data_IF_983528693229
#
_entry.id   IF_983528693229
#
_cell.length_a   1.000
_cell.length_b   1.000
_cell.length_c   1.000
_cell.angle_alpha   90.00
_cell.angle_beta   90.00
_cell.angle_gamma   90.00
#
_symmetry.space_group_name_H-M   'P 1'
#
loop_
_entity.id
_entity.type
_entity.pdbx_description
1 polymer ?
#
# COMPACT_ATOMS: atom_id res chain seq x y z
N UNK A 1 13.01 -11.88 -10.20
CA UNK A 1 12.63 -11.33 -9.10
C UNK A 1 10.95 -11.45 -9.06
N UNK A 2 10.06 -11.73 -10.37
CA UNK A 2 8.79 -12.39 -10.29
C UNK A 2 9.00 -13.38 -9.71
N UNK A 3 9.84 -14.81 -9.19
CA UNK A 3 9.75 -15.93 -8.61
C UNK A 3 9.32 -15.11 -6.93
N UNK A 4 10.75 -14.28 -6.59
CA UNK A 4 10.60 -13.19 -5.21
C UNK A 4 9.41 -12.85 -5.03
N UNK A 5 8.68 -12.21 -5.88
CA UNK A 5 7.41 -11.24 -5.64
C UNK A 5 6.31 -12.41 -5.03
N UNK A 6 6.53 -13.33 -5.98
CA UNK A 6 5.23 -14.94 -5.68
C UNK A 6 5.38 -15.30 -4.54
N UNK A 7 6.76 -15.86 -4.43
CA UNK A 7 7.03 -16.53 -2.61
C UNK A 7 6.61 -15.32 -1.51
N UNK A 8 7.14 -14.49 -2.00
CA UNK A 8 6.71 -13.21 -0.93
C UNK A 8 5.37 -13.18 -0.37
N UNK A 9 4.58 -12.59 -1.28
CA UNK A 9 3.33 -12.38 -1.62
C UNK A 9 2.36 -14.24 -0.76
N UNK A 10 2.70 -15.31 -1.54
CA UNK A 10 2.40 -16.69 -0.56
C UNK A 10 2.65 -17.40 0.34
N UNK A 11 3.62 -16.70 0.85
CA UNK A 11 4.37 -17.39 1.99
C UNK A 11 4.76 -16.15 3.20
N UNK A 12 4.66 -15.52 3.00
CA UNK A 12 5.43 -13.92 3.54
C UNK A 12 6.45 -14.24 3.55
N UNK A 13 7.44 -13.24 4.32
CA UNK A 13 8.61 -12.57 3.98
C UNK A 13 9.59 -13.36 4.58
N UNK A 14 9.10 -14.08 6.48
CA UNK A 14 9.80 -14.84 7.09
C UNK A 14 9.50 -16.21 6.67
N UNK A 15 8.70 -16.60 5.52
CA UNK A 15 8.60 -18.13 5.20
C UNK A 15 9.19 -18.60 3.85
N UNK A 16 10.14 -17.01 3.89
CA UNK A 16 10.75 -17.47 2.64
C UNK A 16 12.53 -17.79 2.23
N UNK A 17 13.36 -18.38 2.19
CA UNK A 17 14.88 -17.93 2.15
C UNK A 17 15.53 -17.68 0.48
N UNK A 18 16.50 -17.08 0.49
CA UNK A 18 16.69 -17.24 -0.92
C UNK A 18 17.17 -18.18 -1.43
N UNK A 19 17.69 -19.58 -1.22
CA UNK A 19 17.72 -20.86 -1.91
C UNK A 19 15.91 -21.15 -2.33
N UNK A 20 14.98 -20.86 -1.90
CA UNK A 20 13.77 -20.85 -1.99
C UNK A 20 13.78 -20.44 -3.33
N UNK A 21 14.14 -19.21 -3.52
CA UNK A 21 13.95 -18.03 -4.81
C UNK A 21 15.19 -18.58 -5.82
N UNK A 22 15.77 -18.81 -5.71
CA UNK A 22 16.86 -19.87 -6.72
C UNK A 22 16.36 -20.71 -7.57
N UNK A 23 15.68 -21.63 -6.26
CA UNK A 23 15.29 -23.13 -6.87
C UNK A 23 13.82 -21.99 -8.21
N UNK A 24 12.84 -21.48 -7.06
CA UNK A 24 11.84 -20.99 -8.25
C UNK A 24 12.18 -20.30 -9.29
N UNK A 25 13.59 -19.16 -9.64
CA UNK A 25 14.18 -18.78 -10.93
C UNK A 25 14.60 -19.50 -11.42
N UNK A 26 14.95 -20.88 -10.71
CA UNK A 26 15.75 -21.50 -12.09
C UNK A 26 16.99 -21.33 -11.76
N UNK A 27 17.91 -20.55 -11.10
CA UNK A 27 18.90 -19.83 -10.48
C UNK A 27 20.36 -21.09 -10.12
N UNK A 28 21.33 -20.45 -10.08
CA UNK A 28 21.99 -21.20 -9.34
C UNK A 28 22.23 -20.28 -8.10
N UNK A 29 22.30 -21.49 -7.02
CA UNK A 29 22.63 -21.33 -5.28
C UNK A 29 23.02 -20.08 -5.16
N UNK A 30 24.04 -19.14 -5.79
CA UNK A 30 24.73 -18.02 -5.77
C UNK A 30 24.49 -16.60 -6.04
N UNK A 31 22.92 -16.66 -6.54
CA UNK A 31 22.67 -15.92 -7.99
C UNK A 31 22.02 -14.84 -6.97
N UNK A 32 21.17 -14.73 -6.49
CA UNK A 32 20.49 -13.40 -5.14
C UNK A 32 21.76 -13.28 -4.29
N UNK A 33 22.58 -13.90 -3.99
CA UNK A 33 23.00 -13.12 -3.15
C UNK A 33 24.24 -12.49 -3.86
N UNK A 34 24.67 -12.78 -5.22
CA UNK A 34 25.27 -12.05 -5.99
C UNK A 34 24.65 -10.74 -6.39
N UNK A 35 23.47 -10.95 -6.74
CA UNK A 35 22.94 -9.73 -6.99
C UNK A 35 21.84 -8.67 -6.09
N UNK A 36 21.78 -9.03 -4.87
CA UNK A 36 20.57 -8.79 -4.14
C UNK A 36 21.50 -8.23 -2.25
N UNK A 37 22.59 -9.34 -1.95
CA UNK A 37 23.17 -9.72 -1.03
C UNK A 37 22.26 -10.61 -0.13
N UNK A 38 21.46 -10.46 0.35
CA UNK A 38 20.65 -11.09 1.08
C UNK A 38 19.25 -10.98 1.16
N UNK A 39 18.36 -11.48 1.73
CA UNK A 39 16.24 -11.68 1.79
C UNK A 39 15.96 -9.99 2.15
N UNK A 40 16.24 -9.46 2.71
CA UNK A 40 16.13 -7.98 2.98
C UNK A 40 16.53 -6.97 1.73
N UNK A 41 18.11 -6.88 1.07
CA UNK A 41 18.14 -6.55 0.12
C UNK A 41 16.75 -7.24 -1.54
N UNK A 42 17.02 -8.18 -1.28
CA UNK A 42 15.97 -8.88 -2.54
C UNK A 42 14.34 -8.25 -2.25
N UNK A 43 13.95 -8.01 -0.94
CA UNK A 43 12.77 -7.61 -0.18
C UNK A 43 12.77 -6.10 -0.85
N UNK A 44 13.34 -5.32 -0.68
CA UNK A 44 13.98 -3.61 -0.88
C UNK A 44 13.39 -3.69 -2.42
N UNK A 45 14.34 -4.46 -3.34
CA UNK A 45 14.42 -4.02 -4.81
C UNK A 45 12.60 -5.04 -5.27
N UNK A 46 12.44 -5.87 -4.29
CA UNK A 46 10.92 -6.33 -4.86
C UNK A 46 9.70 -5.17 -4.75
N UNK A 47 9.92 -4.13 -3.52
CA UNK A 47 9.07 -3.25 -3.11
C UNK A 47 9.10 -2.17 -4.07
N UNK A 48 10.75 -1.87 -4.21
CA UNK A 48 11.16 -0.65 -5.34
C UNK A 48 10.15 -0.67 -6.31
N UNK A 49 10.64 -2.33 -6.93
CA UNK A 49 9.99 -2.33 -8.57
C UNK A 49 8.81 -1.71 -8.86
N UNK A 50 7.71 -1.22 -7.90
CA UNK A 50 6.29 -0.73 -7.73
C UNK A 50 6.15 0.95 -6.90
N UNK A 51 6.64 0.67 -6.10
CA UNK A 51 7.04 1.46 -4.86
C UNK A 51 6.66 3.07 -5.36
N UNK A 52 8.02 3.10 -6.45
CA UNK A 52 8.14 4.12 -6.75
C UNK A 52 7.01 5.16 -7.50
N UNK A 53 6.93 4.33 -8.79
CA UNK A 53 5.28 5.06 -9.34
C UNK A 53 4.06 4.73 -8.27
N UNK A 54 3.76 4.13 -7.68
CA UNK A 54 2.63 4.21 -6.17
C UNK A 54 3.10 5.75 -5.69
N UNK A 55 4.45 5.77 -4.96
CA UNK A 55 4.76 6.38 -4.68
C UNK A 55 4.23 8.05 -5.03
N UNK A 56 5.19 7.99 -6.64
CA UNK A 56 5.05 9.45 -7.19
C UNK A 56 3.23 9.74 -7.48
N UNK A 57 2.79 8.81 -7.67
CA UNK A 57 1.05 9.17 -8.12
C UNK A 57 0.18 9.46 -7.09
N UNK A 58 0.94 8.87 -5.78
CA UNK A 58 0.48 9.54 -4.59
C UNK A 58 0.62 11.23 -4.11
N UNK A 59 1.61 11.66 -4.66
CA UNK A 59 2.29 12.57 -4.36
C UNK A 59 1.91 13.81 -5.01
N UNK A 60 1.62 13.54 -6.39
CA UNK A 60 0.64 14.16 -7.76
C UNK A 60 -0.82 14.37 -6.95
N UNK A 61 -1.56 13.21 -6.48
CA UNK A 61 -2.82 13.43 -5.57
C UNK A 61 -2.67 14.54 -4.47
N UNK A 62 -1.86 13.90 -3.35
CA UNK A 62 -1.74 14.89 -2.63
C UNK A 62 -1.67 16.64 -3.07
N UNK A 63 -0.41 16.68 -4.03
CA UNK A 63 -0.29 18.02 -4.85
C UNK A 63 -1.68 18.88 -4.76
N UNK A 64 -2.27 17.89 -5.72
CA UNK A 64 -3.80 18.57 -6.15
C UNK A 64 -4.77 18.79 -5.56
N UNK A 65 -4.60 17.80 -4.08
CA UNK A 65 -5.66 18.04 -3.24
C UNK A 65 -4.90 19.67 -1.99
N UNK A 66 -3.83 20.04 -2.30
CA UNK A 66 -3.64 20.79 -1.24
C UNK A 66 -3.88 22.46 -2.17
N UNK A 67 -3.70 21.56 -3.51
CA UNK A 67 -3.75 23.46 -4.27
C UNK A 67 -5.27 23.72 -4.51
N UNK A 68 -6.10 22.95 -4.34
CA UNK A 68 -7.33 22.90 -4.40
C UNK A 68 -8.04 23.99 -3.05
N UNK A 69 -7.24 23.85 -2.32
CA UNK A 69 -6.91 25.26 -1.49
C UNK A 69 -8.37 24.60 0.10
N UNK A 70 -9.41 24.14 -0.15
CA UNK A 70 -10.06 23.80 0.63
C UNK A 70 -10.02 22.66 2.01
N UNK A 71 -10.48 22.53 3.10
CA UNK A 71 -10.17 21.55 3.74
C UNK A 71 -10.30 20.37 3.73
N UNK A 72 -9.95 18.94 3.38
CA UNK A 72 -9.98 17.81 2.56
C UNK A 72 -10.80 16.99 3.92
N UNK A 73 -11.97 16.55 3.05
CA UNK A 73 -12.79 15.54 3.14
C UNK A 73 -11.83 14.09 3.37
N UNK A 74 -12.45 13.48 4.37
CA UNK A 74 -11.53 12.10 4.83
C UNK A 74 -11.87 11.36 3.35
N UNK A 75 -12.81 11.58 2.48
CA UNK A 75 -12.86 10.28 1.34
C UNK A 75 -11.03 10.53 0.57
N UNK A 76 -11.80 12.05 0.28
CA UNK A 76 -10.52 12.57 -0.28
C UNK A 76 -8.79 12.13 -0.08
N UNK A 77 -8.98 12.29 1.16
CA UNK A 77 -7.71 11.68 2.09
C UNK A 77 -7.51 10.23 1.94
N UNK A 78 -8.72 9.32 1.82
CA UNK A 78 -8.15 7.94 1.51
C UNK A 78 -8.06 7.20 0.25
N UNK A 79 -8.67 8.57 -0.52
CA UNK A 79 -8.21 8.14 -2.36
C UNK A 79 -6.74 8.55 -2.74
N UNK A 80 -6.06 9.49 -1.83
CA UNK A 80 -4.58 9.78 -2.04
C UNK A 80 -3.67 8.35 -2.23
N UNK A 81 -4.30 7.49 -1.34
CA UNK A 81 -3.26 6.54 -0.84
C UNK A 81 -4.08 5.10 -1.65
N UNK A 82 -5.36 5.17 -1.99
CA UNK A 82 -6.11 4.14 -2.71
C UNK A 82 -5.87 4.30 -3.70
N UNK A 83 -6.03 5.08 -4.65
CA UNK A 83 -6.32 5.33 -6.07
C UNK A 83 -4.84 5.25 -6.91
N UNK A 84 -3.88 5.27 -6.40
CA UNK A 84 -2.49 4.51 -6.96
C UNK A 84 -2.55 2.97 -7.20
N UNK A 85 -2.90 2.32 -6.09
CA UNK A 85 -3.36 1.18 -5.75
C UNK A 85 -3.83 0.55 -6.76
N UNK A 86 -5.28 1.29 -6.73
CA UNK A 86 -6.49 0.64 -7.91
C UNK A 86 -5.84 0.94 -9.60
N UNK A 87 -4.89 2.46 -9.34
CA UNK A 87 -4.44 1.94 -11.18
C UNK A 87 -3.14 1.24 -11.07
N UNK A 88 -2.57 0.63 -10.17
CA UNK A 88 -1.56 -0.46 -10.24
C UNK A 88 -2.17 -1.94 -10.57
N UNK A 89 -3.12 -2.27 -9.68
CA UNK A 89 -4.29 -3.34 -10.61
C UNK A 89 -4.61 -3.56 -11.69
N UNK A 90 -5.59 -1.98 -12.17
CA UNK A 90 -5.27 -2.44 -13.40
C UNK A 90 -3.99 -2.34 -14.53
N UNK A 91 -3.00 -2.22 -14.06
CA UNK A 91 -1.99 -1.76 -15.03
C UNK A 91 -1.37 -3.33 -14.89
N UNK A 92 -1.36 -3.50 -13.87
CA UNK A 92 -0.53 -4.95 -13.67
C UNK A 92 -1.32 -5.79 -12.73
N UNK A 93 -2.57 -6.80 -13.22
CA UNK A 93 -3.21 -7.48 -12.52
C UNK A 93 -2.55 -8.45 -11.48
N UNK A 94 -1.96 -9.32 -12.00
CA UNK A 94 -1.17 -10.37 -11.24
C UNK A 94 -0.04 -9.46 -10.29
N UNK A 95 0.81 -8.92 -11.04
CA UNK A 95 1.95 -7.94 -10.11
C UNK A 95 1.58 -7.10 -9.36
N UNK A 96 0.56 -6.56 -9.41
CA UNK A 96 0.11 -5.18 -8.26
C UNK A 96 -0.57 -6.27 -7.33
N UNK A 97 -1.46 -7.39 -7.34
CA UNK A 97 -1.82 -8.28 -6.49
C UNK A 97 -0.91 -8.76 -5.81
N UNK A 98 -0.33 -8.98 -6.26
CA UNK A 98 1.19 -9.80 -5.32
C UNK A 98 1.93 -8.75 -4.44
N UNK A 99 2.23 -7.68 -4.98
CA UNK A 99 2.83 -6.16 -4.37
C UNK A 99 2.20 -5.77 -3.48
N UNK A 100 0.66 -5.70 -3.53
CA UNK A 100 -0.06 -4.98 -2.89
C UNK A 100 -0.11 -5.68 -1.46
N UNK A 101 -0.36 -7.29 -1.30
CA UNK A 101 -0.23 -8.12 -0.78
C UNK A 101 0.68 -7.83 0.08
N UNK A 102 2.17 -8.08 -0.26
CA UNK A 102 3.43 -7.89 0.30
C UNK A 102 3.33 -6.66 1.26
N UNK A 103 3.10 -5.87 0.67
CA UNK A 103 2.63 -4.28 1.71
C UNK A 103 2.11 -4.28 2.58
N UNK A 104 0.88 -5.00 2.34
CA UNK A 104 -0.33 -5.14 3.50
C UNK A 104 0.42 -6.30 4.48
N UNK A 105 0.85 -7.21 4.24
CA UNK A 105 1.56 -8.29 5.19
C UNK A 105 2.85 -7.40 6.08
N UNK A 106 3.14 -6.54 5.58
CA UNK A 106 4.05 -5.82 6.42
C UNK A 106 4.04 -5.10 6.95
N UNK A 107 2.79 -4.25 6.37
CA UNK A 107 2.22 -2.92 7.56
C UNK A 107 1.51 -3.69 8.29
N UNK A 108 0.63 -4.77 8.17
CA UNK A 108 0.25 -5.33 9.51
C UNK A 108 0.67 -5.92 10.30
N UNK A 109 1.91 -6.58 10.04
CA UNK A 109 3.22 -7.33 10.72
C UNK A 109 4.16 -6.03 11.46
N UNK A 110 3.76 -4.95 11.64
CA UNK A 110 4.40 -3.53 11.57
C UNK A 110 5.85 -3.82 11.82
N UNK A 111 6.35 -4.22 10.42
CA UNK A 111 8.11 -4.61 10.08
C UNK A 111 8.53 -3.30 9.62
N UNK A 112 9.60 -3.25 10.55
CA UNK A 112 10.42 -2.16 10.53
C UNK A 112 10.95 -1.68 8.51
N UNK A 113 11.40 -2.72 8.16
CA UNK A 113 11.48 -2.90 6.74
C UNK A 113 10.42 -2.11 6.08
N UNK A 114 8.86 -1.76 6.17
CA UNK A 114 8.39 -1.01 5.81
C UNK A 114 8.60 0.65 6.01
N UNK A 115 9.35 1.07 7.48
CA UNK A 115 9.51 2.24 7.82
C UNK A 115 10.94 2.87 6.74
N UNK A 116 11.69 1.88 6.52
CA UNK A 116 13.22 1.72 5.28
C UNK A 116 12.86 2.33 4.31
N UNK A 117 11.54 1.76 3.67
CA UNK A 117 11.15 1.92 2.21
C UNK A 117 10.38 2.75 1.49
N UNK A 118 9.85 3.82 2.77
CA UNK A 118 8.99 4.85 2.04
C UNK A 118 8.35 5.49 2.87
N UNK A 119 8.49 5.51 4.54
CA UNK A 119 7.94 5.72 5.57
C UNK A 119 8.32 6.99 6.65
N UNK A 120 9.95 7.16 6.51
CA UNK A 120 10.71 8.02 6.91
C UNK A 120 10.06 9.63 7.24
N UNK A 121 10.86 10.44 7.63
CA UNK A 121 10.49 12.06 7.52
C UNK A 121 10.59 12.79 6.32
N UNK A 122 9.82 13.46 6.10
CA UNK A 122 9.52 14.38 4.98
C UNK A 122 9.36 13.25 3.05
N UNK A 123 8.81 12.34 4.42
CA UNK A 123 8.24 11.11 3.14
C UNK A 123 6.72 11.76 2.39
N UNK A 124 6.34 11.20 1.42
CA UNK A 124 5.10 11.15 0.98
C UNK A 124 3.83 10.90 2.14
N UNK A 125 4.02 9.98 2.56
CA UNK A 125 3.12 9.25 3.43
C UNK A 125 3.27 10.09 4.85
N UNK A 126 4.43 10.68 5.63
CA UNK A 126 4.24 11.57 6.31
C UNK A 126 3.17 12.81 6.01
N UNK A 127 3.29 13.69 4.69
CA UNK A 127 2.20 14.21 3.86
C UNK A 127 0.84 13.77 3.87
N UNK A 128 0.90 12.41 3.49
CA UNK A 128 -0.78 11.92 3.67
C UNK A 128 -1.27 11.68 5.13
N UNK A 129 -0.10 11.31 6.11
CA UNK A 129 -0.97 11.42 7.95
C UNK A 129 -1.52 12.97 8.25
N UNK A 130 -0.63 13.80 7.66
CA UNK A 130 -0.85 15.53 8.02
C UNK A 130 -2.02 15.73 7.52
N UNK A 131 -2.55 15.45 5.76
CA UNK A 131 -3.64 15.85 5.49
C UNK A 131 -4.90 15.23 6.06
N UNK A 132 -4.54 13.50 6.65
CA UNK A 132 -5.88 13.04 7.29
C UNK A 132 -5.97 13.73 8.55
N UNK A 133 -4.87 14.36 8.92
CA UNK A 133 -5.30 15.06 10.65
C UNK A 133 -5.68 16.42 10.57
N UNK A 134 -5.24 16.88 9.04
CA UNK A 134 -6.52 18.31 9.07
C UNK A 134 -7.51 18.22 8.58
N UNK A 135 -8.12 17.03 8.20
CA UNK A 135 -9.72 16.31 8.04
C UNK A 135 -10.16 16.26 8.68
N UNK A 136 -10.20 15.99 10.08
CA UNK A 136 -10.12 16.01 11.23
C UNK A 136 -10.12 17.00 12.70
N UNK A 137 -10.14 18.62 12.53
CA UNK A 137 -9.63 18.86 13.63
C UNK A 137 -10.21 19.32 14.78
N UNK A 138 -11.40 18.75 14.70
CA UNK A 138 -12.22 18.38 15.98
C UNK A 138 -11.81 17.67 16.84
N UNK A 139 -11.11 16.44 16.64
CA UNK A 139 -10.81 15.48 17.30
C UNK A 139 -9.01 15.56 17.81
N UNK A 140 -8.92 14.67 18.63
CA UNK A 140 -7.42 14.84 19.25
C UNK A 140 -6.48 14.04 18.53
N UNK A 141 -5.58 14.92 18.08
CA UNK A 141 -4.45 13.96 16.98
C UNK A 141 -4.26 13.27 17.00
N UNK A 142 -3.60 12.33 18.19
CA UNK A 142 -3.46 10.95 18.78
C UNK A 142 -4.76 9.89 18.24
N UNK A 143 -5.98 10.10 18.59
CA UNK A 143 -6.92 9.95 17.60
C UNK A 143 -6.75 9.19 16.86
N UNK A 144 -6.87 10.87 15.94
CA UNK A 144 -6.81 10.89 14.60
C UNK A 144 -5.74 9.32 13.65
N UNK A 145 -4.87 9.65 14.96
CA UNK A 145 -3.28 9.22 14.51
C UNK A 145 -3.34 7.74 14.43
N UNK A 146 -4.29 7.13 15.44
CA UNK A 146 -4.85 5.62 15.66
C UNK A 146 -5.39 5.23 14.81
N UNK A 147 -6.26 5.85 14.53
CA UNK A 147 -7.84 5.65 13.61
C UNK A 147 -7.06 5.45 12.02
N UNK A 148 -6.30 6.10 11.85
CA UNK A 148 -5.63 6.40 10.30
C UNK A 148 -4.76 5.17 10.67
N UNK A 149 -3.85 4.61 11.34
CA UNK A 149 -3.19 3.46 11.53
C UNK A 149 -3.98 2.30 10.91
N UNK A 150 -5.12 2.44 11.53
CA UNK A 150 -5.99 1.11 11.22
C UNK A 150 -7.24 1.30 10.18
N UNK A 151 -7.28 2.42 9.94
CA UNK A 151 -7.85 2.45 8.48
C UNK A 151 -7.15 2.35 6.78
N UNK A 152 -6.07 2.98 7.39
CA UNK A 152 -5.00 2.49 6.44
C UNK A 152 -4.24 1.06 6.09
N UNK A 153 -4.37 0.22 7.19
CA UNK A 153 -4.14 -0.73 7.19
C UNK A 153 -5.05 -1.97 6.73
N UNK A 154 -6.01 -1.43 7.31
CA UNK A 154 -7.75 -2.32 6.69
C UNK A 154 -7.94 -2.24 5.39
N UNK A 155 -7.61 -0.78 4.46
CA UNK A 155 -6.99 -0.38 3.35
C UNK A 155 -6.51 -1.46 2.02
N UNK A 156 -5.06 -1.41 2.51
CA UNK A 156 -4.45 -2.34 1.90
C UNK A 156 -4.77 -3.47 2.03
N UNK A 157 -5.18 -4.08 3.65
CA UNK A 157 -5.25 -5.41 3.24
C UNK A 157 -7.41 -5.51 2.31
N UNK A 158 -8.01 -4.55 2.47
CA UNK A 158 -9.32 -4.94 1.88
C UNK A 158 -9.09 -4.81 0.00
N UNK A 159 -7.59 -3.84 -0.35
CA UNK A 159 -7.26 -3.95 -1.43
C UNK A 159 -6.66 -4.82 -2.08
N UNK A 160 -5.55 -5.53 -1.36
CA UNK A 160 -5.42 -6.93 -1.56
C UNK A 160 -6.45 -8.41 -1.85
N UNK A 161 -7.07 -8.22 -0.47
CA UNK A 161 -7.90 -9.49 -0.93
C UNK A 161 -9.21 -9.50 -2.11
N UNK A 162 -9.43 -7.93 -2.63
CA UNK A 162 -10.28 -7.27 -3.41
C UNK A 162 -9.50 -7.66 -4.65
N UNK A 163 -8.27 -7.84 -5.09
CA UNK A 163 -7.52 -7.50 -6.09
C UNK A 163 -8.43 -8.09 -7.26
N UNK A 164 -8.72 -9.47 -7.54
CA UNK A 164 -9.56 -10.12 -8.68
C UNK A 164 -10.61 -9.16 -9.08
N UNK A 165 -11.05 -8.85 -7.81
CA UNK A 165 -12.29 -7.98 -8.36
C UNK A 165 -12.32 -6.64 -9.15
N UNK A 166 -10.84 -5.94 -8.76
CA UNK A 166 -10.55 -4.19 -8.73
C UNK A 166 -9.65 -4.81 -10.00
N UNK A 167 -9.28 -5.51 -10.55
CA UNK A 167 -8.33 -5.87 -11.64
C UNK A 167 -9.45 -6.27 -12.98
N UNK A 168 -10.86 -6.86 -12.76
CA UNK A 168 -11.75 -7.60 -13.20
C UNK A 168 -11.87 -6.42 -14.93
N UNK A 169 -11.99 -7.01 -16.00
CA UNK A 169 -12.07 -6.77 -17.20
C UNK A 169 -13.07 -5.94 -17.28
N UNK A 170 -14.79 -5.44 -16.49
CA UNK A 170 -15.42 -4.70 -16.18
C UNK A 170 -14.83 -3.45 -15.42
N UNK A 171 -14.87 -1.97 -16.26
CA UNK A 171 -14.07 -1.29 -15.55
C UNK A 171 -15.00 -0.46 -14.64
N UNK A 172 -16.31 -0.61 -15.08
CA UNK A 172 -17.77 0.37 -14.05
C UNK A 172 -17.77 -0.79 -12.46
N UNK A 173 -17.87 -2.26 -13.13
CA UNK A 173 -17.92 -2.97 -11.82
C UNK A 173 -16.32 -2.68 -11.10
N UNK A 174 -15.69 -2.87 -11.65
CA UNK A 174 -14.00 -2.73 -10.33
C UNK A 174 -14.07 -1.30 -9.70
N UNK A 175 -15.00 -0.32 -10.53
CA UNK A 175 -14.32 1.19 -10.10
C UNK A 175 -15.92 1.22 -8.67
N UNK A 176 -16.48 0.76 -9.21
CA UNK A 176 -17.89 0.49 -7.97
C UNK A 176 -17.22 -0.47 -6.81
N UNK A 177 -16.52 -1.56 -7.41
CA UNK A 177 -16.16 -2.28 -6.06
C UNK A 177 -14.94 -1.19 -5.44
N UNK A 178 -13.91 -0.81 -5.87
CA UNK A 178 -13.45 0.12 -5.05
C UNK A 178 -13.87 1.30 -4.71
N UNK A 179 -14.64 1.53 -4.88
CA UNK A 179 -15.34 2.83 -4.34
C UNK A 179 -16.29 2.44 -3.10
N UNK A 180 -16.57 1.52 -3.09
CA UNK A 180 -17.16 0.40 -1.67
C UNK A 180 -16.34 0.95 -0.52
N UNK A 181 -15.31 0.38 -0.90
CA UNK A 181 -14.06 0.19 -0.37
C UNK A 181 -13.16 1.31 0.45
N UNK A 182 -13.06 2.35 -0.49
CA UNK A 182 -13.12 3.88 -0.01
C UNK A 182 -13.90 4.59 0.75
N UNK A 183 -15.11 4.29 0.76
CA UNK A 183 -16.43 4.75 1.36
C UNK A 183 -16.62 4.03 2.45
N UNK A 184 -16.41 2.55 2.52
CA UNK A 184 -15.92 1.83 4.16
C UNK A 184 -15.11 2.67 4.79
N UNK A 185 -13.80 2.53 4.63
CA UNK A 185 -13.06 3.61 5.58
C UNK A 185 -12.86 4.73 5.46
N UNK A 186 -13.49 5.24 4.61
CA UNK A 186 -13.83 7.32 4.94
C UNK A 186 -14.27 6.97 6.07
N UNK A 187 -15.45 6.22 6.04
CA UNK A 187 -16.67 6.52 7.08
C UNK A 187 -16.05 5.66 8.53
N UNK A 188 -15.78 4.73 8.39
CA UNK A 188 -14.99 4.40 9.83
C UNK A 188 -13.72 5.41 10.32
N UNK A 189 -13.07 6.12 9.79
CA UNK A 189 -12.39 7.76 10.15
C UNK A 189 -13.08 8.42 10.29
N UNK A 190 -14.16 8.23 10.44
CA UNK A 190 -15.33 9.81 10.60
C UNK A 190 -15.88 9.53 11.52
N UNK A 191 -15.95 7.72 12.16
CA UNK A 191 -16.69 7.01 12.73
C UNK A 191 -16.83 7.86 13.94
N UNK A 192 -18.09 8.06 14.38
CA UNK A 192 -18.94 7.92 15.45
C UNK A 192 -18.31 8.15 16.56
N UNK A 193 -18.10 9.45 16.74
CA UNK A 193 -18.65 10.45 18.36
C UNK A 193 -19.76 11.31 18.27
N UNK A 194 -20.88 10.71 17.43
CA UNK A 194 -22.35 11.02 17.93
C UNK A 194 -22.90 10.75 19.46
N UNK A 195 -22.35 10.98 20.53
CA UNK A 195 -22.96 10.60 22.24
C UNK A 195 -23.21 12.33 22.07
#
# INVERSE_FOLDING_TARGET
MDAAEELFARRGVEGVSVRSVNTAAGLAAASVHYHFGDKDGLLEQVIARRGGAVVARQAELLAALEAAGDRPDPESAVRVLAEPLFELLRREPVGGARWITIVANLVAGDDERVYRIGFGPGSVQERINATVAAAFPLQAPDVVAERWLMASTSLLQLIADSADRLSADDEATARAAFDVIVGFVAHGLDGVCRA
#
